data_IF_495245307216
#
_entry.id   IF_495245307216
#
_cell.length_a   1.000
_cell.length_b   1.000
_cell.length_c   1.000
_cell.angle_alpha   90.00
_cell.angle_beta   90.00
_cell.angle_gamma   90.00
#
_symmetry.space_group_name_H-M   'P 1'
#
loop_
_entity.id
_entity.type
_entity.pdbx_description
1 polymer ?
#
# COMPACT_ATOMS: atom_id res chain seq x y z
N UNK A 1 14.97 -23.76 48.72
CA UNK A 1 15.77 -23.78 47.37
C UNK A 1 14.59 -23.75 46.05
N UNK A 2 14.62 -22.83 45.67
CA UNK A 2 13.86 -22.47 44.61
C UNK A 2 14.31 -21.46 43.56
N UNK A 3 14.45 -22.82 42.65
CA UNK A 3 15.18 -21.66 41.50
C UNK A 3 14.66 -22.75 39.76
N UNK A 4 13.97 -23.98 40.24
CA UNK A 4 13.51 -24.55 38.82
C UNK A 4 12.32 -24.46 38.71
N UNK A 5 11.41 -23.53 38.42
CA UNK A 5 10.38 -23.36 38.32
C UNK A 5 10.41 -22.22 37.41
N UNK A 6 11.55 -21.28 36.84
CA UNK A 6 11.58 -20.49 36.01
C UNK A 6 11.91 -20.64 34.61
N UNK A 7 12.56 -21.59 34.67
CA UNK A 7 13.44 -22.54 33.01
C UNK A 7 12.35 -22.78 32.00
N UNK A 8 10.97 -22.99 32.17
CA UNK A 8 9.69 -23.14 31.18
C UNK A 8 9.51 -22.14 30.44
N UNK A 9 9.26 -21.14 30.51
CA UNK A 9 8.66 -19.85 30.01
C UNK A 9 9.64 -19.10 29.00
N UNK A 10 10.94 -19.34 28.74
CA UNK A 10 11.81 -19.15 27.86
C UNK A 10 11.91 -20.17 26.72
N UNK A 11 11.45 -21.11 26.68
CA UNK A 11 11.63 -22.16 25.26
C UNK A 11 10.26 -22.47 24.72
N UNK A 12 8.76 -21.23 24.86
CA UNK A 12 8.01 -21.12 24.09
C UNK A 12 8.42 -20.44 22.87
N UNK A 13 8.76 -21.11 21.57
CA UNK A 13 9.54 -21.02 20.67
C UNK A 13 8.63 -19.69 19.96
N UNK A 14 9.65 -18.56 19.78
CA UNK A 14 9.45 -17.71 19.08
C UNK A 14 8.85 -17.64 17.51
N UNK A 15 7.24 -18.95 17.90
CA UNK A 15 6.44 -18.58 16.47
C UNK A 15 5.35 -17.61 16.64
N UNK A 16 5.86 -16.19 16.47
CA UNK A 16 5.17 -15.18 16.24
C UNK A 16 4.82 -15.42 14.66
N UNK A 17 3.81 -16.27 13.95
CA UNK A 17 3.31 -16.60 12.68
C UNK A 17 2.78 -14.75 12.52
N UNK A 18 3.24 -13.93 11.58
CA UNK A 18 2.79 -12.92 11.52
C UNK A 18 2.42 -13.46 9.98
N UNK A 19 1.08 -13.52 10.03
CA UNK A 19 0.08 -13.57 8.89
C UNK A 19 0.01 -12.17 8.59
N UNK A 20 1.10 -11.66 7.53
CA UNK A 20 1.23 -10.05 6.83
C UNK A 20 1.49 -10.74 5.47
N UNK A 21 0.69 -9.77 4.14
CA UNK A 21 0.98 -10.62 2.99
C UNK A 21 2.69 -10.16 3.18
N UNK A 22 3.39 -11.00 1.81
CA UNK A 22 4.80 -10.68 1.75
C UNK A 22 5.20 -9.50 0.79
N UNK A 23 5.91 -9.06 1.73
CA UNK A 23 6.42 -7.11 0.80
C UNK A 23 6.76 -7.64 -0.31
N UNK A 24 6.99 -7.51 -1.87
CA UNK A 24 7.62 -7.08 -2.84
C UNK A 24 7.59 -6.09 -3.75
N UNK A 25 9.08 -5.43 -4.01
CA UNK A 25 9.57 -4.75 -4.53
C UNK A 25 9.29 -4.74 -6.35
N UNK A 26 9.14 -3.71 -7.17
CA UNK A 26 9.36 -4.06 -8.61
C UNK A 26 10.17 -2.21 -9.16
N UNK A 27 10.97 -2.56 -10.26
CA UNK A 27 11.77 -1.25 -10.46
C UNK A 27 10.98 -1.21 -11.75
N UNK A 28 10.82 0.20 -11.52
CA UNK A 28 10.60 1.39 -12.73
C UNK A 28 11.64 2.52 -13.09
N UNK A 29 11.21 3.00 -14.48
CA UNK A 29 12.06 4.14 -14.63
C UNK A 29 11.77 5.35 -14.31
N UNK A 30 10.64 5.04 -13.38
CA UNK A 30 9.76 6.05 -12.31
C UNK A 30 10.52 6.17 -11.29
N UNK A 31 11.01 4.51 -10.48
CA UNK A 31 11.36 4.60 -9.39
C UNK A 31 10.64 3.28 -8.79
N UNK A 32 11.25 2.81 -7.38
CA UNK A 32 10.69 1.78 -6.77
C UNK A 32 9.35 1.82 -6.22
N UNK A 33 8.65 0.70 -6.12
CA UNK A 33 6.99 0.67 -6.28
C UNK A 33 7.13 -0.89 -4.76
N UNK A 34 6.26 -0.76 -4.03
CA UNK A 34 6.80 -1.77 -3.01
C UNK A 34 4.58 -2.24 -2.94
N UNK A 35 4.59 -3.34 -3.45
CA UNK A 35 3.12 -3.93 -3.09
C UNK A 35 3.58 -5.15 -2.08
N UNK A 36 2.33 -6.11 -2.33
CA UNK A 36 2.25 -7.09 -1.34
C UNK A 36 2.36 -8.24 -2.37
N UNK A 37 2.47 -9.59 -1.88
CA UNK A 37 1.79 -11.14 -2.45
C UNK A 37 0.83 -11.38 -1.85
N UNK A 38 0.21 -11.74 -2.21
CA UNK A 38 -1.42 -12.50 -1.75
C UNK A 38 -0.83 -13.92 -2.58
N UNK A 39 -1.37 -15.63 -1.96
CA UNK A 39 -1.70 -16.88 -2.58
C UNK A 39 -1.85 -17.03 -4.19
N UNK A 40 -2.22 -15.89 -4.64
CA UNK A 40 -2.88 -15.92 -5.86
C UNK A 40 -2.04 -15.11 -7.26
N UNK A 41 -1.27 -13.87 -6.38
CA UNK A 41 -1.51 -12.54 -7.16
C UNK A 41 -0.30 -11.89 -6.17
N UNK A 42 0.15 -11.05 -7.12
CA UNK A 42 1.08 -9.41 -6.49
C UNK A 42 0.40 -8.23 -6.58
N UNK A 43 0.15 -7.67 -5.71
CA UNK A 43 -0.80 -6.73 -5.37
C UNK A 43 -0.25 -5.44 -5.33
N UNK A 44 -0.45 -4.03 -6.33
CA UNK A 44 -0.05 -3.26 -6.25
C UNK A 44 -0.89 -1.91 -6.67
N UNK A 45 -1.15 -1.13 -5.10
CA UNK A 45 -2.23 0.17 -5.43
C UNK A 45 -1.75 1.61 -5.75
N UNK A 46 -2.70 2.43 -6.73
CA UNK A 46 -2.65 3.68 -5.82
C UNK A 46 -1.46 4.46 -6.99
N UNK A 47 -0.62 3.43 -7.92
CA UNK A 47 0.21 3.64 -8.80
C UNK A 47 -0.14 4.79 -9.67
N UNK A 48 0.32 6.28 -9.07
CA UNK A 48 -0.12 6.89 -10.41
C UNK A 48 0.72 7.28 -11.67
N UNK A 49 -0.06 7.12 -12.80
CA UNK A 49 0.01 7.34 -14.06
C UNK A 49 0.17 9.28 -14.44
N UNK A 50 -0.32 10.15 -13.95
CA UNK A 50 -0.17 11.43 -14.12
C UNK A 50 -0.02 12.15 -13.03
N UNK A 51 0.32 13.84 -13.42
CA UNK A 51 -0.25 14.58 -12.08
C UNK A 51 -1.49 14.70 -11.66
N UNK A 52 -2.09 14.99 -10.30
CA UNK A 52 -3.43 15.14 -9.81
C UNK A 52 -4.34 16.27 -11.02
N UNK A 53 -5.61 15.85 -10.96
CA UNK A 53 -6.09 16.30 -12.44
C UNK A 53 -6.67 18.06 -11.57
N UNK A 54 -5.99 18.47 -10.66
CA UNK A 54 -6.33 19.45 -9.73
C UNK A 54 -6.68 20.96 -10.33
N UNK A 55 -6.72 22.11 -9.50
CA UNK A 55 -6.24 23.88 -10.03
C UNK A 55 -6.69 23.52 -11.78
N UNK A 56 -5.16 24.26 -11.84
CA UNK A 56 -5.16 24.79 -13.54
C UNK A 56 -5.07 23.69 -14.23
N UNK A 57 -4.93 22.57 -13.67
CA UNK A 57 -4.87 21.04 -14.52
C UNK A 57 -6.12 20.36 -14.89
N UNK A 58 -7.37 21.54 -14.02
CA UNK A 58 -8.59 20.94 -14.17
C UNK A 58 -9.24 20.91 -15.88
N UNK A 59 -9.51 19.88 -16.30
CA UNK A 59 -10.20 19.46 -17.77
C UNK A 59 -9.20 20.12 -18.73
N UNK A 60 -7.63 19.77 -18.20
CA UNK A 60 -7.09 19.31 -19.39
C UNK A 60 -6.74 18.19 -19.49
N UNK A 61 -6.19 17.91 -20.83
CA UNK A 61 -5.09 16.20 -20.63
C UNK A 61 -4.56 16.18 -19.72
N UNK A 62 -4.00 14.68 -19.17
CA UNK A 62 -3.21 14.24 -18.21
C UNK A 62 -1.79 14.53 -18.46
N UNK A 63 -1.28 15.34 -17.68
CA UNK A 63 -0.14 15.38 -17.85
C UNK A 63 1.07 14.25 -16.93
N UNK A 64 2.25 14.16 -18.05
CA UNK A 64 3.11 12.55 -17.17
C UNK A 64 3.46 13.31 -15.78
N UNK A 65 3.64 12.37 -14.57
CA UNK A 65 4.44 12.75 -13.74
C UNK A 65 5.89 12.67 -13.73
N UNK A 66 6.48 13.05 -12.94
CA UNK A 66 7.83 12.91 -12.53
C UNK A 66 8.21 11.65 -11.99
N UNK A 67 9.39 11.46 -12.34
CA UNK A 67 10.17 10.41 -11.53
C UNK A 67 10.21 10.71 -9.83
N UNK A 68 9.85 9.46 -9.09
CA UNK A 68 10.01 9.36 -7.58
C UNK A 68 11.13 8.76 -7.26
N UNK A 69 11.90 8.78 -8.31
CA UNK A 69 13.51 8.09 -7.51
C UNK A 69 14.26 8.67 -6.89
N UNK A 70 14.86 8.94 -5.51
CA UNK A 70 15.29 7.59 -4.94
C UNK A 70 13.76 7.16 -4.22
N UNK A 71 13.42 7.73 -3.67
CA UNK A 71 12.19 7.12 -2.85
C UNK A 71 11.35 5.77 -3.69
N UNK A 72 10.96 5.47 -2.09
CA UNK A 72 9.96 4.01 -2.72
C UNK A 72 8.35 4.13 -2.44
N UNK A 73 7.17 4.12 -3.82
CA UNK A 73 6.23 4.20 -3.95
C UNK A 73 5.38 2.92 -3.28
N UNK A 74 5.01 3.52 -1.81
CA UNK A 74 4.38 2.56 -1.27
C UNK A 74 3.13 2.36 -1.99
N UNK A 75 2.36 1.41 -2.47
CA UNK A 75 1.64 0.93 -3.27
C UNK A 75 0.42 -0.45 -2.69
N UNK A 76 0.37 -0.59 -0.96
CA UNK A 76 0.06 -1.30 -0.30
C UNK A 76 -1.53 -1.21 0.10
N UNK A 77 -2.06 0.27 0.06
CA UNK A 77 -3.36 0.65 0.11
C UNK A 77 -3.71 1.25 -0.95
N UNK A 78 -5.40 1.09 -1.29
CA UNK A 78 -6.38 1.29 -2.06
C UNK A 78 -6.17 2.99 -2.22
N UNK A 79 -5.96 3.87 -3.25
CA UNK A 79 -6.23 5.58 -3.18
C UNK A 79 -7.85 5.69 -3.53
N UNK A 80 -8.32 6.48 -3.08
CA UNK A 80 -9.57 7.53 -3.06
C UNK A 80 -10.19 7.66 -4.60
N UNK A 81 -11.03 6.85 -4.73
CA UNK A 81 -11.89 6.84 -6.06
C UNK A 81 -12.20 8.76 -6.50
N UNK A 82 -12.61 8.65 -7.95
CA UNK A 82 -13.01 9.71 -8.09
C UNK A 82 -14.36 10.44 -8.09
N UNK A 83 -14.38 11.70 -7.66
CA UNK A 83 -15.50 12.25 -7.31
C UNK A 83 -16.64 11.91 -8.70
N UNK A 84 -17.64 11.73 -7.92
CA UNK A 84 -19.05 10.94 -8.77
C UNK A 84 -20.33 11.36 -7.53
N UNK A 85 -21.38 11.18 -8.06
CA UNK A 85 -22.77 11.93 -7.47
C UNK A 85 -22.86 10.42 -6.70
N UNK A 86 -23.59 11.03 -5.50
CA UNK A 86 -23.74 9.83 -4.39
C UNK A 86 -24.37 9.01 -5.36
N UNK A 87 -24.47 7.69 -5.76
CA UNK A 87 -24.83 6.84 -5.55
C UNK A 87 -24.19 5.56 -4.97
N UNK A 88 -22.65 6.15 -4.97
CA UNK A 88 -21.58 4.54 -4.69
C UNK A 88 -21.88 4.54 -2.52
N UNK A 89 -22.10 3.61 -2.68
CA UNK A 89 -21.86 2.32 -1.34
C UNK A 89 -21.48 1.55 -2.04
N UNK A 90 -20.01 1.17 -1.07
CA UNK A 90 -19.54 1.68 0.05
C UNK A 90 -18.48 2.45 0.42
N UNK A 91 -18.50 3.38 1.69
CA UNK A 91 -17.95 4.53 2.13
C UNK A 91 -16.08 4.91 2.03
N UNK A 92 -15.25 3.64 1.63
CA UNK A 92 -13.98 2.97 1.74
C UNK A 92 -13.73 3.92 0.20
N UNK A 93 -14.50 3.75 -1.17
CA UNK A 93 -14.21 3.92 -2.42
C UNK A 93 -14.46 5.27 -2.41
N UNK A 94 -15.41 6.19 -2.10
CA UNK A 94 -15.80 7.27 -2.51
C UNK A 94 -15.18 8.39 -1.58
N UNK A 95 -14.75 9.42 -2.13
CA UNK A 95 -14.23 10.55 -1.46
C UNK A 95 -15.54 11.46 -0.20
N UNK A 96 -15.15 11.62 0.88
CA UNK A 96 -15.95 12.54 1.31
C UNK A 96 -15.98 13.70 1.23
N UNK A 97 -17.16 14.29 0.67
CA UNK A 97 -16.75 15.78 0.43
C UNK A 97 -16.69 16.60 1.70
#
# INVERSE_FOLDING_TARGET
>A
MMISAFYWIALTCCCQIISGNEPVIVHTNLGDIQGYQTDMSRVFYGIPFAQPPVDTLRWQPPVPIGEWAPQVLNATTPAPACPQSPSCTPSIICPTV
#
